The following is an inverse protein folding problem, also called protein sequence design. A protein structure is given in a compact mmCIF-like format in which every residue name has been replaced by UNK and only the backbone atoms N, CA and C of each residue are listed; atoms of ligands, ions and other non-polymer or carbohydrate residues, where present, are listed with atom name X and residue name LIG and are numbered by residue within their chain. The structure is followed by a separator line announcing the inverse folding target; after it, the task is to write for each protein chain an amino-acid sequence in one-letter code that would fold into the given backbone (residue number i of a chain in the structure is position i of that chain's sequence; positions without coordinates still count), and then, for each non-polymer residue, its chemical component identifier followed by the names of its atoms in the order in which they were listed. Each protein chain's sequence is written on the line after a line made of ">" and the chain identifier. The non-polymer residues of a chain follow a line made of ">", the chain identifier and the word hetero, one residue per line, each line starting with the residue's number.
data_IF_925710973486
#
_entry.id   IF_925710973486
#
_cell.length_a   1.000
_cell.length_b   1.000
_cell.length_c   1.000
_cell.angle_alpha   90.00
_cell.angle_beta   90.00
_cell.angle_gamma   90.00
#
_symmetry.space_group_name_H-M   'P 1'
#
loop_
_entity.id
_entity.type
_entity.pdbx_description
1 polymer ?
#
# COMPACT_ATOMS: atom_id res chain seq x y z
N UNK A 1 -1.98 24.95 2.30
CA UNK A 1 -2.63 23.62 2.45
C UNK A 1 -2.59 22.84 3.49
N UNK A 2 -2.72 22.20 4.71
CA UNK A 2 -2.16 21.35 5.64
C UNK A 2 -2.59 19.93 4.74
N UNK A 3 -1.36 19.13 4.58
CA UNK A 3 -1.69 18.01 4.11
C UNK A 3 -2.38 16.86 5.11
N UNK A 4 -3.22 16.48 4.37
CA UNK A 4 -4.06 15.51 4.50
C UNK A 4 -3.41 14.01 4.75
N UNK A 5 -2.93 13.73 5.50
CA UNK A 5 -2.18 12.36 6.33
C UNK A 5 -2.45 11.37 5.77
N UNK A 6 -4.24 11.45 6.13
CA UNK A 6 -5.06 10.11 6.05
C UNK A 6 -5.44 9.52 4.43
N UNK A 7 -5.89 11.08 3.51
CA UNK A 7 -5.73 11.09 2.72
C UNK A 7 -4.44 10.82 1.86
N UNK A 8 -3.37 11.11 1.94
CA UNK A 8 -2.23 10.49 1.38
C UNK A 8 -2.15 8.91 1.41
N UNK A 9 -2.14 8.98 2.43
CA UNK A 9 -1.86 7.23 2.95
C UNK A 9 -2.96 5.93 1.65
N UNK A 10 -4.28 6.80 1.79
CA UNK A 10 -4.88 6.06 0.74
C UNK A 10 -4.85 5.90 -0.29
N UNK A 11 -4.26 7.40 -1.36
CA UNK A 11 -3.50 7.63 -2.43
C UNK A 11 -2.37 6.43 -3.03
N UNK A 12 -1.57 6.50 -1.88
CA UNK A 12 -0.24 5.24 -2.19
C UNK A 12 -0.76 4.05 -2.35
N UNK A 13 -1.51 3.67 -1.78
CA UNK A 13 -1.90 2.32 -1.76
C UNK A 13 -2.67 1.95 -2.94
N UNK A 14 -3.21 3.01 -3.35
CA UNK A 14 -4.13 3.15 -4.68
C UNK A 14 -2.99 3.15 -5.80
N UNK A 15 -2.09 4.05 -5.86
CA UNK A 15 -0.69 4.11 -6.95
C UNK A 15 0.08 3.12 -6.68
N UNK A 16 0.30 2.49 -6.23
CA UNK A 16 1.04 1.04 -5.63
C UNK A 16 0.35 0.04 -6.20
N UNK A 17 -1.14 -0.62 -5.73
CA UNK A 17 -1.71 -1.00 -6.32
C UNK A 17 -2.17 -0.98 -8.06
N UNK A 18 -2.33 -0.40 -8.78
CA UNK A 18 -2.39 0.03 -10.43
C UNK A 18 -1.34 -0.03 -10.67
N UNK A 19 0.15 0.53 -10.26
CA UNK A 19 1.63 0.21 -10.78
C UNK A 19 1.50 -1.14 -11.04
N UNK A 20 1.41 -2.31 -10.19
CA UNK A 20 1.39 -3.54 -9.80
C UNK A 20 0.51 -4.44 -11.05
N UNK A 21 -0.45 -3.95 -11.06
CA UNK A 21 -1.64 -4.50 -12.01
C UNK A 21 -0.96 -3.98 -13.55
N UNK A 22 -0.64 -3.00 -13.62
CA UNK A 22 -0.45 -2.49 -15.44
C UNK A 22 1.39 -3.46 -15.53
N UNK A 23 1.69 -3.50 -14.50
CA UNK A 23 2.82 -4.40 -14.88
C UNK A 23 2.78 -5.99 -15.09
N UNK A 24 1.72 -6.05 -14.43
CA UNK A 24 1.03 -7.93 -14.60
C UNK A 24 0.13 -8.11 -15.50
N UNK A 25 -0.40 -7.26 -16.40
CA UNK A 25 -1.01 -7.08 -17.80
C UNK A 25 -0.12 -6.98 -19.02
N UNK A 26 0.98 -6.65 -18.58
CA UNK A 26 2.11 -6.73 -19.12
C UNK A 26 3.11 -7.81 -19.63
N UNK A 27 2.81 -8.48 -18.82
CA UNK A 27 3.73 -10.06 -18.37
C UNK A 27 2.56 -11.67 -18.69
N UNK A 28 1.39 -11.51 -19.57
CA UNK A 28 0.55 -12.19 -20.37
C UNK A 28 1.44 -13.16 -21.00
N UNK A 29 2.86 -13.89 -20.64
CA UNK A 29 3.07 -14.68 -20.70
C UNK A 29 4.08 -15.78 -20.33
N UNK A 30 3.19 -16.40 -18.90
CA UNK A 30 3.90 -17.30 -18.14
C UNK A 30 2.79 -17.91 -16.71
N UNK A 31 1.81 -18.61 -17.33
CA UNK A 31 1.34 -19.50 -16.32
C UNK A 31 2.13 -19.78 -15.70
N UNK A 32 2.73 -20.58 -14.33
CA UNK A 32 2.85 -21.49 -13.65
C UNK A 32 2.83 -21.08 -11.85
N UNK A 33 1.39 -21.46 -11.77
CA UNK A 33 1.01 -21.43 -10.33
C UNK A 33 1.68 -22.12 -9.12
N UNK A 34 2.36 -21.61 -7.67
CA UNK A 34 2.41 -22.20 -6.89
C UNK A 34 3.97 -21.47 -5.95
N UNK A 35 4.54 -20.50 -6.71
CA UNK A 35 5.62 -19.58 -5.98
C UNK A 35 4.35 -18.65 -5.01
N UNK A 36 4.72 -18.75 -4.09
CA UNK A 36 3.78 -18.07 -2.96
C UNK A 36 4.40 -16.66 -3.40
N UNK A 37 3.00 -15.93 -3.38
CA UNK A 37 3.39 -14.54 -3.83
C UNK A 37 3.78 -13.52 -2.88
N UNK A 38 5.75 -13.77 -2.80
CA UNK A 38 6.59 -12.91 -2.11
C UNK A 38 6.29 -11.54 -2.73
N UNK A 39 6.50 -10.68 -1.78
CA UNK A 39 6.25 -9.14 -1.88
C UNK A 39 5.20 -8.13 -2.40
N UNK A 40 4.10 -9.03 -2.20
CA UNK A 40 2.53 -8.73 -2.23
C UNK A 40 2.41 -7.99 -1.15
N UNK A 41 1.73 -6.64 -0.98
CA UNK A 41 1.21 -6.53 -0.05
C UNK A 41 -0.36 -7.02 0.37
N UNK A 42 -0.29 -7.32 1.41
CA UNK A 42 -1.72 -7.72 1.88
C UNK A 42 -1.94 -6.89 3.27
N UNK A 43 -3.62 -7.22 2.98
CA UNK A 43 -4.35 -6.34 4.35
C UNK A 43 -3.36 -6.67 6.02
N UNK A 44 -3.14 -7.98 5.76
CA UNK A 44 -2.55 -8.47 7.09
C UNK A 44 -1.04 -7.84 7.11
N UNK A 45 -0.04 -7.26 6.02
CA UNK A 45 1.33 -6.96 6.22
C UNK A 45 0.90 -5.57 6.96
N UNK A 46 -0.33 -4.87 6.06
CA UNK A 46 -0.61 -3.24 6.39
C UNK A 46 -0.71 -3.21 7.38
N UNK A 47 -1.81 -4.03 7.82
CA UNK A 47 -2.16 -4.11 9.90
C UNK A 47 -1.04 -4.76 10.41
N UNK A 48 0.04 -5.41 10.15
CA UNK A 48 1.12 -5.49 10.82
C UNK A 48 1.90 -4.26 10.94
N UNK A 49 2.65 -3.32 9.65
CA UNK A 49 3.10 -2.06 9.72
C UNK A 49 2.30 -1.08 10.83
N UNK A 50 1.21 -0.97 10.94
CA UNK A 50 0.49 0.11 11.09
C UNK A 50 0.98 -0.51 13.18
N UNK A 51 0.69 -1.86 13.26
CA UNK A 51 1.16 -2.47 15.14
C UNK A 51 2.36 -2.18 15.29
N UNK A 52 3.23 -2.50 14.06
CA UNK A 52 5.06 -2.20 14.35
C UNK A 52 5.05 -0.83 14.78
N UNK A 53 4.25 0.06 13.84
CA UNK A 53 4.77 1.34 14.12
C UNK A 53 3.94 2.38 15.07
N UNK A 54 3.07 1.54 15.30
CA UNK A 54 2.20 2.18 16.46
C UNK A 54 2.26 1.79 17.93
N UNK A 55 3.06 0.55 17.89
CA UNK A 55 3.44 0.01 19.36
C UNK A 55 5.08 1.11 19.84
N UNK A 56 5.47 1.96 19.39
CA UNK A 56 6.51 2.24 19.56
C UNK A 56 6.67 4.14 19.84
N UNK A 57 6.76 4.93 21.10
CA UNK A 57 6.54 5.93 21.14
C UNK A 57 7.35 6.93 20.46
N UNK A 58 8.31 6.74 19.68
CA UNK A 58 9.06 6.88 19.24
C UNK A 58 9.09 6.11 17.63
N UNK A 59 8.45 6.72 16.59
CA UNK A 59 8.38 5.98 15.57
C UNK A 59 9.56 5.34 14.78
N UNK A 60 10.71 6.30 14.91
CA UNK A 60 12.12 5.86 14.62
C UNK A 60 12.82 4.61 14.73
N UNK A 61 11.79 4.25 16.20
CA UNK A 61 12.32 3.13 16.51
C UNK A 61 11.46 1.54 16.00
N UNK A 62 10.67 1.71 14.85
CA UNK A 62 9.84 0.75 14.12
C UNK A 62 10.49 0.52 12.88
N UNK A 63 11.82 1.34 12.30
CA UNK A 63 12.13 1.47 11.19
C UNK A 63 13.02 -0.20 11.21
N UNK A 64 13.95 -0.57 12.34
CA UNK A 64 14.70 -1.86 12.23
C UNK A 64 13.48 -2.86 11.54
N UNK A 65 12.38 -2.69 12.63
CA UNK A 65 10.73 -4.39 12.33
C UNK A 65 10.63 -3.95 11.01
N UNK A 66 10.31 -2.63 10.47
CA UNK A 66 9.82 -2.54 9.53
C UNK A 66 10.51 -3.08 8.05
N UNK A 67 12.20 -2.86 8.49
CA UNK A 67 12.76 -3.36 7.40
C UNK A 67 13.17 -4.87 7.47
N UNK A 68 13.38 -5.51 8.35
CA UNK A 68 13.26 -7.07 8.73
C UNK A 68 11.43 -7.78 8.11
N UNK A 69 10.73 -7.13 8.34
CA UNK A 69 9.26 -7.39 8.06
C UNK A 69 9.88 -7.40 6.09
N UNK A 70 10.43 -6.68 5.61
CA UNK A 70 10.39 -6.69 4.10
C UNK A 70 11.08 -7.93 3.62
N UNK A 71 12.26 -7.80 4.56
CA UNK A 71 13.81 -8.78 4.42
C UNK A 71 12.97 -10.44 4.51
N UNK A 72 11.72 -10.51 5.35
CA UNK A 72 11.22 -12.04 5.27
C UNK A 72 10.08 -12.36 4.71
N UNK A 73 9.86 -11.28 3.89
CA UNK A 73 8.59 -11.09 3.07
C UNK A 73 8.72 -11.48 1.60
N UNK A 74 10.11 -10.26 1.47
CA UNK A 74 10.52 -10.67 -0.01
C UNK A 74 11.63 -11.94 -0.65
N UNK A 75 11.53 -11.98 -1.85
CA UNK A 75 12.89 -12.82 -2.55
C UNK A 75 13.63 -11.88 -2.52
N UNK A 76 15.25 -12.26 -2.15
CA UNK A 76 16.09 -11.36 -2.55
C UNK A 76 16.30 -10.74 -3.81
N UNK A 77 15.41 -11.47 -4.64
CA UNK A 77 16.13 -10.66 -6.10
C UNK A 77 14.85 -9.75 -6.85
N UNK A 78 13.72 -9.56 -5.95
CA UNK A 78 13.28 -8.20 -6.41
C UNK A 78 13.14 -7.16 -5.70
N UNK A 79 13.88 -5.94 -5.69
CA UNK A 79 13.99 -4.87 -5.29
C UNK A 79 12.92 -3.92 -6.19
N UNK A 80 12.02 -4.09 -5.84
CA UNK A 80 10.37 -3.52 -6.54
C UNK A 80 9.04 -3.95 -5.92
N UNK A 81 9.25 -4.65 -4.69
CA UNK A 81 7.84 -5.11 -4.82
C UNK A 81 6.63 -4.08 -4.11
N UNK A 82 5.31 -4.18 -3.61
CA UNK A 82 4.78 -3.69 -3.35
C UNK A 82 4.89 -3.38 -1.76
N UNK A 83 5.03 -4.54 -0.92
CA UNK A 83 5.52 -4.31 0.20
C UNK A 83 7.14 -3.30 0.53
N UNK A 84 7.94 -3.38 -0.25
CA UNK A 84 9.26 -2.24 -0.18
C UNK A 84 8.78 -1.03 -0.50
N UNK A 85 7.89 -1.13 -2.04
CA UNK A 85 6.65 0.68 -2.19
C UNK A 85 6.22 1.14 -1.15
N UNK A 86 5.76 0.64 -0.22
CA UNK A 86 4.58 0.80 0.75
C UNK A 86 5.69 0.98 1.32
N UNK A 87 6.75 0.29 2.34
CA UNK A 87 7.66 0.04 3.57
C UNK A 87 8.51 1.04 3.66
N UNK A 88 9.06 1.67 2.20
CA UNK A 88 10.08 2.71 2.15
C UNK A 88 9.19 4.31 2.40
N UNK A 89 8.06 4.35 1.75
CA UNK A 89 7.00 5.15 1.91
C UNK A 89 6.77 5.58 3.72
N UNK A 90 6.91 4.72 4.15
CA UNK A 90 6.50 4.64 5.77
C UNK A 90 7.63 5.08 6.45
N UNK A 91 9.14 4.60 6.14
CA UNK A 91 9.81 5.22 7.10
C UNK A 91 10.72 6.73 6.22
N UNK A 92 10.22 6.70 5.06
CA UNK A 92 10.37 8.72 5.02
C UNK A 92 9.33 9.19 5.18
N UNK A 93 7.91 8.99 5.80
CA UNK A 93 7.30 9.67 6.46
C UNK A 93 7.51 9.63 7.70
N UNK A 94 8.58 8.30 8.70
CA UNK A 94 9.10 8.52 9.90
C UNK A 94 9.88 9.74 9.62
N UNK A 95 10.85 9.51 9.03
CA UNK A 95 12.06 10.60 9.35
C UNK A 95 11.29 12.09 9.19
N UNK A 96 10.51 12.41 8.31
CA UNK A 96 10.04 13.54 8.26
C UNK A 96 9.08 14.27 8.77
N UNK A 97 8.15 13.19 9.72
CA UNK A 97 6.79 13.76 10.43
C UNK A 97 6.94 13.15 12.01
N UNK A 98 5.51 13.90 12.65
CA UNK A 98 5.17 13.21 14.09
C UNK A 98 4.96 11.81 13.74
N UNK A 99 4.57 11.16 14.94
CA UNK A 99 4.03 9.72 15.02
C UNK A 99 2.59 9.74 14.54
N UNK A 100 1.94 11.30 15.37
CA UNK A 100 0.41 11.35 15.01
C UNK A 100 0.25 11.53 12.99
N UNK A 101 1.03 12.06 12.59
CA UNK A 101 1.09 12.45 11.31
C UNK A 101 1.04 10.50 11.05
N UNK A 102 2.28 10.26 11.11
CA UNK A 102 2.28 8.67 10.41
C UNK A 102 1.33 8.20 10.71
N UNK A 103 0.44 7.81 11.95
CA UNK A 103 -0.58 6.99 12.25
C UNK A 103 -1.71 7.42 11.94
N UNK A 104 -1.92 9.28 11.16
CA UNK A 104 -3.36 9.02 10.39
C UNK A 104 -2.65 8.95 9.02
N UNK A 105 -1.74 8.71 8.58
CA UNK A 105 -1.01 7.90 7.57
C UNK A 105 -1.41 6.65 6.96
N UNK A 106 -1.11 5.67 7.98
CA UNK A 106 -1.32 4.76 8.25
C UNK A 106 -2.79 3.86 8.56
N UNK A 107 -3.67 4.88 8.66
CA UNK A 107 -4.74 4.84 9.08
C UNK A 107 -5.64 4.57 7.92
N UNK A 108 -5.40 5.82 6.86
CA UNK A 108 -5.86 5.94 5.38
C UNK A 108 -5.31 4.47 4.63
N UNK A 109 -4.16 4.45 4.86
CA UNK A 109 -3.71 3.02 4.13
C UNK A 109 -4.45 2.36 4.42
N UNK A 110 -4.85 1.37 5.73
CA UNK A 110 -5.46 0.67 6.14
C UNK A 110 -7.05 0.32 5.26
N UNK A 111 -7.49 1.84 5.65
CA UNK A 111 -8.83 2.07 5.09
C UNK A 111 -8.97 1.63 3.87
N UNK A 112 -8.43 2.17 3.09
CA UNK A 112 -8.26 1.84 1.43
C UNK A 112 -8.21 0.44 1.25
N UNK A 113 -7.36 0.13 1.80
CA UNK A 113 -7.41 -1.87 1.49
C UNK A 113 -8.42 -3.22 1.69
N UNK A 114 -9.09 -2.48 2.97
CA UNK A 114 -10.38 -3.06 2.77
C UNK A 114 -11.79 -2.96 1.98
N UNK A 115 -11.22 -0.98 1.70
CA UNK A 115 -12.50 -1.00 0.73
C UNK A 115 -11.89 -1.77 -0.87
N UNK A 116 -10.40 -1.66 -0.99
CA UNK A 116 -10.51 -2.22 -2.23
C UNK A 116 -10.28 -3.70 -2.18
N UNK A 117 -10.61 -4.48 -1.66
CA UNK A 117 -10.91 -5.86 -1.14
C UNK A 117 -12.33 -6.39 -1.09
N UNK A 118 -13.19 -5.17 -0.46
CA UNK A 118 -14.84 -5.48 -0.79
C UNK A 118 -15.40 -5.23 -1.86
N UNK A 119 -14.41 -4.31 -2.43
CA UNK A 119 -15.37 -4.43 -3.95
C UNK A 119 -14.50 -4.88 -5.12
N UNK A 120 -13.57 -5.33 -5.05
CA UNK A 120 -12.81 -6.62 -6.23
C UNK A 120 -13.53 -7.74 -5.76
N UNK A 121 -13.82 -8.37 -4.53
CA UNK A 121 -14.49 -9.40 -4.39
C UNK A 121 -16.08 -8.90 -5.21
N UNK A 122 -16.40 -7.71 -5.02
CA UNK A 122 -17.71 -7.49 -6.17
C UNK A 122 -18.13 -7.31 -6.95
N UNK A 123 -16.30 -7.42 -7.78
CA UNK A 123 -15.82 -6.98 -9.64
C UNK A 123 -16.21 -5.63 -9.81
N UNK A 124 -16.28 -4.58 -8.74
CA UNK A 124 -16.07 -3.29 -8.91
C UNK A 124 -14.93 -3.01 -9.03
N UNK A 125 -14.63 -1.70 -9.88
CA UNK A 125 -13.26 -1.29 -10.39
C UNK A 125 -13.01 -0.34 -9.89
N UNK A 126 -11.40 -1.06 -9.57
CA UNK A 126 -10.44 -0.64 -8.42
C UNK A 126 -10.08 1.03 -8.68
N UNK A 127 -9.72 1.39 -10.42
CA UNK A 127 -9.15 2.67 -10.94
C UNK A 127 -10.36 3.44 -10.60
N UNK A 128 -11.59 3.31 -10.81
CA UNK A 128 -12.80 4.38 -10.49
C UNK A 128 -12.47 4.27 -9.14
N UNK A 129 -12.50 4.10 -7.92
CA UNK A 129 -12.28 4.31 -6.48
C UNK A 129 -10.92 4.81 -5.98
N UNK A 130 -10.00 4.89 -7.17
CA UNK A 130 -8.78 5.36 -6.85
C UNK A 130 -8.84 6.92 -7.60
N UNK A 131 -9.46 6.80 -8.36
CA UNK A 131 -9.86 8.07 -9.09
C UNK A 131 -10.58 9.18 -8.32
N UNK A 132 -11.77 8.38 -7.62
CA UNK A 132 -12.58 9.23 -6.13
C UNK A 132 -11.95 9.97 -5.02
N UNK A 133 -10.78 9.00 -4.82
CA UNK A 133 -9.66 9.49 -3.87
C UNK A 133 -8.78 10.75 -4.65
N UNK A 134 -8.53 10.65 -5.46
CA UNK A 134 -7.53 11.96 -5.92
C UNK A 134 -8.41 13.05 -6.44
N UNK A 135 -10.04 12.98 -6.23
CA UNK A 135 -10.57 13.44 -6.55
C UNK A 135 -10.64 14.10 -8.38
N UNK A 136 -10.37 13.10 -9.05
CA UNK A 136 -10.52 13.14 -10.37
C UNK A 136 -11.80 12.72 -10.57
N UNK A 137 -12.86 13.58 -11.48
CA UNK A 137 -14.35 13.02 -11.77
C UNK A 137 -14.01 11.42 -12.44
N UNK A 138 -15.05 10.63 -11.93
CA UNK A 138 -15.28 9.08 -12.71
C UNK A 138 -15.25 9.68 -14.02
N UNK A 139 -14.57 9.37 -15.14
CA UNK A 139 -15.20 9.34 -16.78
C UNK A 139 -15.82 7.61 -16.54
N UNK A 140 -17.10 7.93 -15.89
CA UNK A 140 -18.21 6.76 -16.58
C UNK A 140 -18.22 7.09 -18.34
N UNK A 141 -17.58 6.09 -18.97
CA UNK A 141 -17.47 5.65 -20.10
C UNK A 141 -19.33 5.26 -19.99
N UNK A 142 -20.30 5.73 -20.71
CA UNK A 142 -21.81 5.65 -20.99
C UNK A 142 -21.73 5.24 -22.40
N UNK A 143 -21.25 4.68 -23.01
CA UNK A 143 -21.53 4.85 -24.13
C UNK A 143 -21.15 3.18 -24.76
#
# INVERSE_FOLDING_TARGET
>A
MDLDYKVKGAMDICEIFISSRKNFKESEEDESSENKRKGYLSKTLIRKIYTIVTSHENPKEAIPDLLYLVARNESKENGGTELWSFVSKVIELINNNTLENVKKYLEGAVMVFYVLEGFSEKGRDIENICNLLKGERSVAKVS
#
